data_IF_954332833895
#
_entry.id   IF_954332833895
#
_cell.length_a   1.000
_cell.length_b   1.000
_cell.length_c   1.000
_cell.angle_alpha   90.00
_cell.angle_beta   90.00
_cell.angle_gamma   90.00
#
_symmetry.space_group_name_H-M   'P 1'
#
loop_
_entity.id
_entity.type
_entity.pdbx_description
1 polymer ?
#
# COMPACT_ATOMS: atom_id res chain seq x y z
N UNK A 1 -17.12 -15.08 -9.52
CA UNK A 1 -18.21 -14.20 -8.73
C UNK A 1 -17.80 -14.13 -7.27
N UNK A 2 -18.30 -16.08 -6.33
CA UNK A 2 -18.04 -15.76 -5.32
C UNK A 2 -17.00 -15.26 -4.38
N UNK A 3 -15.81 -15.73 -4.97
CA UNK A 3 -14.92 -15.48 -4.17
C UNK A 3 -14.51 -13.78 -4.22
N UNK A 4 -15.05 -12.88 -5.60
CA UNK A 4 -14.70 -11.62 -5.46
C UNK A 4 -15.89 -10.94 -3.95
N UNK A 5 -17.18 -11.69 -4.11
CA UNK A 5 -18.47 -10.94 -3.09
C UNK A 5 -17.73 -11.12 -2.05
N UNK A 6 -17.12 -11.95 -1.67
CA UNK A 6 -16.13 -12.63 -0.63
C UNK A 6 -15.55 -11.70 0.07
N UNK A 7 -14.21 -11.49 -0.91
CA UNK A 7 -13.49 -10.28 -1.14
C UNK A 7 -13.82 -9.08 -0.37
N UNK A 8 -14.96 -8.47 -1.24
CA UNK A 8 -15.59 -7.08 -1.18
C UNK A 8 -16.20 -7.31 0.44
N UNK A 9 -16.63 -7.74 0.91
CA UNK A 9 -17.56 -8.42 1.95
C UNK A 9 -16.89 -8.19 3.11
N UNK A 10 -15.33 -8.60 3.05
CA UNK A 10 -14.27 -8.62 3.93
C UNK A 10 -13.77 -7.30 4.01
N UNK A 11 -13.49 -6.82 2.94
CA UNK A 11 -12.67 -6.04 2.95
C UNK A 11 -13.34 -4.29 3.60
N UNK A 12 -14.77 -4.30 3.11
CA UNK A 12 -15.61 -3.47 3.24
C UNK A 12 -16.19 -3.48 5.25
N UNK A 13 -15.99 -4.69 5.63
CA UNK A 13 -15.74 -4.79 7.50
C UNK A 13 -14.41 -4.31 7.95
N UNK A 14 -13.30 -5.08 7.21
CA UNK A 14 -11.60 -4.04 7.51
C UNK A 14 -11.71 -3.10 8.28
N UNK A 15 -12.11 -1.77 6.47
CA UNK A 15 -12.04 -0.64 6.52
C UNK A 15 -13.03 -0.03 7.44
N UNK A 16 -14.47 -0.42 8.18
CA UNK A 16 -15.12 0.07 8.98
C UNK A 16 -14.59 -0.36 10.22
N UNK A 17 -13.66 -0.81 11.01
CA UNK A 17 -13.39 -1.36 11.87
C UNK A 17 -12.00 -0.50 12.07
N UNK A 18 -11.19 -0.06 11.09
CA UNK A 18 -9.91 0.48 10.99
C UNK A 18 -10.07 2.12 10.75
N UNK A 19 -11.22 2.33 10.67
CA UNK A 19 -12.37 3.88 10.55
C UNK A 19 -12.36 4.62 12.05
N UNK A 20 -12.68 3.21 12.80
CA UNK A 20 -12.95 3.61 13.98
C UNK A 20 -11.58 3.56 14.64
N UNK A 21 -10.75 2.88 14.30
CA UNK A 21 -8.88 2.82 15.27
C UNK A 21 -8.50 4.68 14.65
N UNK A 22 -8.26 4.58 13.54
CA UNK A 22 -7.99 6.22 12.78
C UNK A 22 -8.12 7.19 13.46
N UNK A 23 -8.78 7.61 15.08
CA UNK A 23 -9.32 8.75 15.94
C UNK A 23 -8.44 8.42 17.08
N UNK A 24 -7.03 7.09 17.28
CA UNK A 24 -6.85 6.97 18.17
C UNK A 24 -5.24 7.37 17.97
N UNK A 25 -4.91 7.49 17.13
CA UNK A 25 -3.73 7.73 16.57
C UNK A 25 -3.39 9.29 15.78
N UNK A 26 -2.90 10.19 17.29
CA UNK A 26 -2.51 11.36 16.86
C UNK A 26 -1.42 11.38 16.09
N UNK A 27 -1.41 11.57 14.32
CA UNK A 27 -0.43 11.94 13.90
C UNK A 27 -0.08 13.09 13.37
N UNK A 28 0.15 14.54 14.30
CA UNK A 28 -0.04 15.47 13.76
C UNK A 28 1.03 16.06 15.12
N UNK A 29 1.76 14.93 15.68
CA UNK A 29 2.70 15.94 16.34
C UNK A 29 4.27 15.52 15.93
N UNK A 30 5.06 16.48 16.02
CA UNK A 30 6.10 16.95 15.50
C UNK A 30 7.11 16.57 16.82
N UNK A 31 7.47 14.99 16.94
CA UNK A 31 7.84 14.48 18.24
C UNK A 31 9.21 14.60 18.26
N UNK A 32 10.05 15.98 18.65
CA UNK A 32 11.78 15.93 18.73
C UNK A 32 12.12 14.51 19.54
N UNK A 33 12.28 13.54 19.30
CA UNK A 33 13.06 12.72 20.20
C UNK A 33 12.71 11.16 19.58
N UNK A 34 11.38 11.03 19.05
CA UNK A 34 10.91 10.04 18.54
C UNK A 34 11.72 9.17 17.65
N UNK A 35 12.47 10.11 16.56
CA UNK A 35 13.59 9.14 16.16
C UNK A 35 14.28 8.55 16.68
N UNK A 36 15.39 9.13 17.68
CA UNK A 36 16.53 8.45 18.69
C UNK A 36 15.27 7.25 19.05
N UNK A 37 14.32 7.56 19.60
CA UNK A 37 13.14 6.26 20.41
C UNK A 37 13.17 5.52 19.83
N UNK A 38 12.67 5.47 17.84
CA UNK A 38 12.59 4.24 17.28
C UNK A 38 13.98 3.67 17.11
N UNK A 39 14.98 4.54 16.71
CA UNK A 39 15.97 3.77 16.66
C UNK A 39 16.63 3.03 18.21
N UNK A 40 16.66 3.43 19.34
CA UNK A 40 16.67 2.82 20.24
C UNK A 40 16.10 1.64 20.69
N UNK A 41 14.79 1.68 19.94
CA UNK A 41 13.91 0.21 20.30
C UNK A 41 13.72 -0.37 19.07
N UNK A 42 14.59 -0.15 17.91
CA UNK A 42 15.13 -1.19 16.82
C UNK A 42 15.81 -1.45 17.10
N UNK A 43 17.06 -1.38 17.73
CA UNK A 43 18.31 -1.89 18.10
C UNK A 43 17.77 -2.61 19.11
N UNK A 44 17.19 -2.50 19.99
CA UNK A 44 16.60 -3.28 21.16
C UNK A 44 16.23 -4.77 20.68
N UNK A 45 15.22 -4.48 19.66
CA UNK A 45 13.91 -5.20 18.86
C UNK A 45 15.22 -6.10 17.88
N UNK A 46 16.30 -6.18 17.25
CA UNK A 46 16.92 -6.47 16.70
C UNK A 46 18.01 -7.64 17.68
N UNK A 47 18.72 -7.02 18.91
CA UNK A 47 19.69 -8.00 19.27
C UNK A 47 19.00 -8.51 20.28
N UNK A 48 17.85 -8.20 20.94
CA UNK A 48 17.28 -9.16 21.80
C UNK A 48 16.75 -10.74 21.01
N UNK A 49 16.64 -10.93 19.67
CA UNK A 49 15.93 -11.80 19.01
C UNK A 49 14.63 -12.10 19.18
N UNK A 50 13.90 -10.77 20.19
CA UNK A 50 12.53 -10.94 20.29
C UNK A 50 11.51 -11.17 18.95
N UNK A 51 12.28 -10.76 18.13
CA UNK A 51 11.35 -10.76 16.42
C UNK A 51 11.18 -12.49 16.19
N UNK A 52 12.29 -12.96 16.90
CA UNK A 52 11.81 -14.75 16.47
C UNK A 52 11.24 -15.30 17.72
N UNK A 53 10.70 -14.59 18.90
CA UNK A 53 9.57 -14.95 19.91
C UNK A 53 8.06 -14.48 19.77
N UNK A 54 8.26 -13.40 19.25
CA UNK A 54 6.69 -12.77 18.42
C UNK A 54 5.56 -13.26 17.86
N UNK A 55 5.04 -13.68 18.00
CA UNK A 55 3.84 -13.94 16.60
C UNK A 55 4.12 -13.72 15.87
N UNK A 56 3.99 -13.84 14.52
CA UNK A 56 3.85 -12.73 13.06
C UNK A 56 2.51 -12.10 13.09
N UNK A 57 2.71 -10.92 13.31
CA UNK A 57 1.48 -9.77 13.55
C UNK A 57 0.52 -9.39 11.62
N UNK A 58 1.17 -9.84 11.36
CA UNK A 58 0.52 -10.40 9.97
C UNK A 58 1.14 -11.19 8.66
N UNK A 59 0.65 -11.57 8.16
CA UNK A 59 1.07 -12.64 6.90
C UNK A 59 1.33 -12.02 5.64
N UNK A 60 1.06 -11.07 5.20
CA UNK A 60 1.39 -10.22 4.18
C UNK A 60 1.10 -8.50 4.48
N UNK A 61 2.05 -7.69 4.05
CA UNK A 61 1.34 -6.39 4.00
C UNK A 61 1.08 -5.84 2.72
N UNK A 62 -0.08 -5.36 2.55
CA UNK A 62 -0.40 -4.17 1.65
C UNK A 62 -0.48 -3.13 1.47
N UNK A 63 -0.11 -2.07 1.03
CA UNK A 63 -0.43 -0.62 0.63
C UNK A 63 -0.63 0.25 -0.21
N UNK A 64 -1.58 0.98 -0.08
CA UNK A 64 -1.96 1.41 -1.21
C UNK A 64 -1.74 3.22 -0.96
N UNK A 65 -1.12 3.39 -2.03
CA UNK A 65 -0.74 4.81 -1.72
C UNK A 65 -1.47 6.07 -2.86
N UNK A 66 -1.98 6.72 -2.84
CA UNK A 66 -2.55 7.73 -4.16
C UNK A 66 -1.16 8.50 -4.42
N UNK A 67 -1.04 8.00 -6.06
CA UNK A 67 -0.67 8.98 -6.39
C UNK A 67 -0.75 10.29 -7.54
N UNK A 68 0.18 10.92 -8.42
CA UNK A 68 -0.31 11.84 -9.09
C UNK A 68 -1.29 11.35 -10.31
N UNK A 69 -2.22 11.97 -10.22
CA UNK A 69 -3.09 11.87 -11.74
C UNK A 69 -2.86 12.34 -12.63
N UNK A 70 -1.47 13.37 -12.83
CA UNK A 70 -1.35 13.93 -14.17
C UNK A 70 0.37 13.65 -14.78
N UNK A 71 -0.04 13.91 -15.43
CA UNK A 71 1.60 13.30 -16.46
C UNK A 71 2.96 13.98 -15.54
N UNK A 72 4.17 13.30 -15.63
CA UNK A 72 5.29 14.01 -14.86
C UNK A 72 6.32 13.52 -15.98
N UNK A 73 7.01 14.77 -15.94
CA UNK A 73 8.29 15.06 -16.31
C UNK A 73 9.60 15.06 -15.65
N UNK A 74 10.91 14.18 -16.46
CA UNK A 74 12.47 14.61 -16.01
C UNK A 74 12.89 15.12 -17.27
N UNK A 75 13.46 16.17 -17.19
CA UNK A 75 14.09 17.37 -18.38
C UNK A 75 13.36 16.89 -19.91
N UNK A 76 12.10 17.23 -19.65
CA UNK A 76 11.58 16.80 -20.76
C UNK A 76 10.90 15.78 -21.13
N UNK A 77 11.45 14.25 -20.62
CA UNK A 77 10.93 13.13 -20.74
C UNK A 77 10.29 12.75 -19.96
N UNK A 78 8.76 12.28 -20.35
CA UNK A 78 7.38 12.05 -19.80
C UNK A 78 7.89 10.73 -18.65
N UNK A 79 7.41 10.98 -17.69
CA UNK A 79 7.43 8.98 -16.56
C UNK A 79 6.53 8.16 -17.36
N UNK A 80 6.76 7.36 -17.70
CA UNK A 80 5.72 6.10 -17.80
C UNK A 80 5.38 5.58 -16.70
N UNK A 81 5.99 4.70 -15.69
CA UNK A 81 5.54 4.33 -14.29
C UNK A 81 6.38 4.85 -13.14
N UNK A 82 5.84 4.23 -12.07
CA UNK A 82 6.15 4.62 -10.96
C UNK A 82 6.35 3.38 -10.08
N UNK A 83 6.94 2.58 -10.06
CA UNK A 83 7.12 1.22 -9.30
C UNK A 83 7.81 1.66 -7.72
N UNK A 84 6.78 1.79 -7.06
CA UNK A 84 7.24 1.21 -5.37
C UNK A 84 8.07 0.59 -5.04
N UNK A 85 8.65 0.83 -4.22
CA UNK A 85 9.51 -0.15 -3.84
C UNK A 85 9.67 -0.08 -2.11
N UNK A 86 9.36 -0.86 -1.44
CA UNK A 86 8.75 -0.83 0.21
C UNK A 86 9.85 -2.04 0.58
N UNK A 87 9.78 -2.23 1.67
CA UNK A 87 11.27 -2.78 2.51
C UNK A 87 10.31 -3.92 3.58
N UNK A 88 10.94 -5.00 3.08
CA UNK A 88 11.00 -6.39 4.17
C UNK A 88 11.43 -6.13 5.67
N UNK A 89 10.49 -6.61 6.18
CA UNK A 89 11.10 -6.92 7.93
C UNK A 89 11.09 -7.92 8.23
N UNK A 90 11.81 -8.26 9.23
CA UNK A 90 11.94 -9.77 10.48
C UNK A 90 10.60 -10.22 10.36
N UNK A 91 9.64 -11.07 10.10
CA UNK A 91 8.29 -11.41 10.25
C UNK A 91 7.77 -11.46 9.30
N UNK A 92 7.86 -10.40 8.06
CA UNK A 92 7.26 -10.34 6.68
C UNK A 92 7.71 -10.20 5.70
N UNK A 93 7.99 -11.78 5.02
CA UNK A 93 8.53 -11.72 3.65
C UNK A 93 8.00 -11.49 2.67
N UNK A 94 7.00 -10.55 2.98
CA UNK A 94 6.38 -10.01 1.47
C UNK A 94 5.73 -8.79 1.60
N UNK A 95 6.25 -7.65 1.18
CA UNK A 95 5.50 -6.39 0.99
C UNK A 95 4.42 -5.64 -0.86
N UNK A 96 3.47 -6.01 -0.76
CA UNK A 96 2.81 -5.29 -1.61
C UNK A 96 2.52 -3.95 -1.61
N UNK A 97 3.43 -2.94 -2.14
CA UNK A 97 3.05 -1.50 -2.29
C UNK A 97 2.11 -1.50 -3.73
N UNK A 98 1.38 -0.91 -4.42
CA UNK A 98 0.27 -0.16 -4.89
C UNK A 98 -0.02 1.59 -5.06
N UNK A 99 0.38 1.53 -6.23
CA UNK A 99 0.42 3.12 -6.52
C UNK A 99 -0.19 3.56 -7.80
N UNK A 100 -0.97 4.69 -7.45
CA UNK A 100 -1.64 5.24 -8.20
C UNK A 100 -0.66 6.42 -9.36
N UNK A 101 -0.96 6.39 -10.96
CA UNK A 101 -0.26 7.37 -11.21
C UNK A 101 -0.82 7.57 -12.90
N UNK A 102 -0.63 8.55 -13.23
CA UNK A 102 -1.49 8.93 -14.50
C UNK A 102 -2.56 8.05 -15.26
N UNK A 103 -3.55 7.63 -14.41
CA UNK A 103 -4.53 6.70 -14.85
C UNK A 103 -3.85 5.65 -15.05
N UNK A 104 -3.20 5.04 -14.42
CA UNK A 104 -2.28 3.63 -14.56
C UNK A 104 -2.19 3.09 -12.69
N UNK A 105 -2.39 2.21 -12.24
CA UNK A 105 -1.97 1.74 -11.39
C UNK A 105 -0.87 0.80 -11.33
N UNK A 106 0.08 1.24 -10.49
CA UNK A 106 1.73 0.47 -10.57
C UNK A 106 1.48 -0.39 -9.33
N UNK A 107 1.93 -1.70 -9.47
CA UNK A 107 2.59 -2.61 -8.39
C UNK A 107 4.15 -2.59 -7.87
N UNK A 108 4.61 -2.87 -7.20
CA UNK A 108 5.50 -3.11 -6.34
C UNK A 108 5.24 -4.24 -5.76
N UNK A 109 6.34 -5.75 -5.72
CA UNK A 109 6.11 -6.55 -4.54
C UNK A 109 7.68 -6.56 -4.17
N UNK A 110 7.85 -5.97 -3.23
CA UNK A 110 9.23 -6.68 -2.36
C UNK A 110 9.22 -7.79 -1.56
N UNK A 111 10.09 -8.49 -1.65
CA UNK A 111 10.11 -10.02 -0.63
C UNK A 111 11.99 -10.85 -0.95
N UNK A 112 11.55 -11.42 0.51
CA UNK A 112 13.03 -11.46 0.91
C UNK A 112 12.67 -13.02 -0.18
N UNK A 113 14.02 -13.29 -0.62
CA UNK A 113 14.88 -13.91 -1.80
C UNK A 113 14.56 -15.50 -1.10
N UNK A 114 15.21 -15.46 0.21
CA UNK A 114 15.19 -17.09 0.74
C UNK A 114 13.82 -17.45 1.13
N UNK A 115 12.69 -16.59 1.64
CA UNK A 115 11.57 -17.10 1.81
C UNK A 115 10.81 -16.98 0.95
N UNK A 116 11.08 -16.30 -0.02
CA UNK A 116 9.87 -16.04 -0.95
C UNK A 116 10.56 -16.11 -2.41
N UNK A 117 11.60 -17.27 -3.11
CA UNK A 117 12.08 -17.63 -4.13
C UNK A 117 11.56 -17.10 -5.53
N UNK A 118 10.38 -17.14 -5.49
CA UNK A 118 9.15 -17.30 -6.77
C UNK A 118 8.53 -15.94 -6.60
N UNK A 119 8.57 -14.80 -5.80
CA UNK A 119 7.89 -13.51 -5.91
C UNK A 119 7.57 -13.07 -7.89
N UNK A 120 8.20 -13.39 -8.39
CA UNK A 120 8.10 -13.39 -9.79
C UNK A 120 6.83 -13.90 -10.30
N UNK A 121 6.51 -15.25 -9.98
CA UNK A 121 5.49 -16.20 -10.19
C UNK A 121 4.37 -15.24 -9.25
N UNK A 122 4.30 -15.14 -8.33
CA UNK A 122 3.12 -14.10 -8.01
C UNK A 122 3.09 -13.07 -8.61
N UNK A 123 4.07 -11.83 -9.05
CA UNK A 123 3.79 -11.27 -9.76
C UNK A 123 2.79 -11.40 -11.10
N UNK A 124 3.43 -12.19 -11.53
CA UNK A 124 2.45 -12.61 -13.61
C UNK A 124 0.73 -13.32 -12.33
N UNK A 125 0.76 -13.92 -11.89
CA UNK A 125 -0.53 -14.70 -10.67
C UNK A 125 -1.74 -13.08 -10.71
N UNK A 126 -0.73 -12.03 -10.54
CA UNK A 126 -1.76 -10.61 -10.61
C UNK A 126 -2.34 -10.93 -11.79
N UNK A 127 -1.70 -10.38 -12.60
CA UNK A 127 -1.77 -9.89 -14.35
C UNK A 127 -2.99 -11.27 -14.38
N UNK A 128 -2.67 -12.53 -14.47
CA UNK A 128 -3.48 -13.30 -14.58
C UNK A 128 -4.78 -13.47 -13.82
N UNK A 129 -5.00 -12.45 -12.78
CA UNK A 129 -5.83 -12.19 -11.49
C UNK A 129 -6.76 -11.29 -12.35
N UNK A 130 -5.89 -10.82 -13.21
CA UNK A 130 -6.99 -9.07 -13.82
C UNK A 130 -7.71 -10.00 -14.98
N UNK A 131 -7.08 -10.60 -15.47
CA UNK A 131 -7.88 -10.96 -16.71
C UNK A 131 -8.59 -11.64 -16.35
N UNK A 132 -9.04 -12.42 -15.04
CA UNK A 132 -9.97 -13.60 -14.94
C UNK A 132 -10.86 -12.55 -14.17
N UNK A 133 -10.97 -11.51 -13.33
CA UNK A 133 -11.78 -10.52 -13.10
C UNK A 133 -12.01 -9.40 -14.11
N UNK A 134 -11.34 -9.72 -15.27
CA UNK A 134 -12.24 -8.91 -16.60
C UNK A 134 -12.62 -9.40 -17.40
N UNK A 135 -12.84 -11.14 -17.42
CA UNK A 135 -13.74 -11.44 -18.04
C UNK A 135 -15.08 -11.90 -17.30
N UNK A 136 -15.36 -11.64 -15.53
CA UNK A 136 -16.38 -11.50 -15.27
C UNK A 136 -17.14 -10.42 -15.63
N UNK A 137 -18.49 -10.90 -16.05
CA UNK A 137 -19.95 -9.68 -16.50
C UNK A 137 -20.15 -8.94 -14.73
N UNK A 138 -19.88 -7.39 -15.17
CA UNK A 138 -20.17 -6.69 -14.18
C UNK A 138 -21.71 -7.19 -13.62
N UNK A 139 -21.49 -7.53 -12.42
CA UNK A 139 -22.93 -7.71 -11.34
C UNK A 139 -23.53 -6.14 -11.52
N UNK A 140 -23.01 -5.17 -11.25
CA UNK A 140 -23.55 -3.91 -11.50
C UNK A 140 -23.12 -2.88 -12.42
N UNK A 141 -23.93 -1.95 -12.99
CA UNK A 141 -23.22 -0.96 -13.88
C UNK A 141 -22.24 -0.11 -13.01
N UNK A 142 -21.05 -0.18 -13.40
CA UNK A 142 -20.18 1.04 -13.08
C UNK A 142 -20.99 2.20 -12.05
N UNK A 143 -21.12 2.21 -10.88
CA UNK A 143 -21.33 3.27 -9.76
C UNK A 143 -20.45 4.49 -9.99
N UNK A 144 -21.28 5.72 -10.38
CA UNK A 144 -20.76 7.31 -10.85
C UNK A 144 -19.71 7.24 -9.49
N UNK A 145 -18.40 7.51 -10.58
CA UNK A 145 -17.26 8.01 -8.94
C UNK A 145 -17.74 9.12 -8.90
N UNK A 146 -17.69 9.02 -7.04
CA UNK A 146 -18.00 10.38 -6.08
C UNK A 146 -16.60 11.09 -6.85
N UNK A 147 -17.45 12.47 -7.17
CA UNK A 147 -16.35 13.79 -7.64
C UNK A 147 -15.56 13.81 -6.90
N UNK A 148 -14.24 13.75 -7.00
CA UNK A 148 -13.04 13.90 -5.83
C UNK A 148 -13.37 15.29 -5.73
N UNK A 149 -13.67 15.95 -4.39
CA UNK A 149 -13.50 17.11 -4.09
C UNK A 149 -12.36 17.48 -4.41
N UNK A 150 -12.19 18.91 -5.02
CA UNK A 150 -10.96 19.92 -5.37
C UNK A 150 -10.39 19.98 -4.50
N UNK A 151 -8.91 19.85 -4.79
CA UNK A 151 -8.22 20.14 -3.23
C UNK A 151 -7.84 21.33 -3.14
N UNK A 152 -8.47 22.02 -1.75
CA UNK A 152 -8.52 22.59 -1.09
C UNK A 152 -6.97 23.93 -1.94
N UNK A 153 -6.57 25.29 -2.51
CA UNK A 153 -5.85 25.72 -3.23
C UNK A 153 -4.80 25.94 -1.70
N UNK A 154 -3.65 26.06 -2.13
CA UNK A 154 -2.23 26.02 -1.00
C UNK A 154 -2.56 27.34 -1.31
N UNK A 155 -2.90 28.22 0.03
CA UNK A 155 -2.86 30.06 -0.10
C UNK A 155 -1.26 29.99 -0.52
N UNK A 156 -0.95 30.77 -1.56
CA UNK A 156 0.45 31.58 -2.12
C UNK A 156 0.45 32.91 -0.96
N UNK A 157 1.44 32.09 0.00
CA UNK A 157 2.39 33.36 0.64
C UNK A 157 3.17 34.10 -0.37
N UNK A 158 2.43 35.19 -0.75
CA UNK A 158 3.28 36.43 -0.88
C UNK A 158 4.16 36.86 -0.35
N UNK A 159 5.48 37.01 -1.09
CA UNK A 159 6.57 37.60 -0.56
C UNK A 159 6.24 38.95 -1.04
#
# INVERSE_FOLDING_TARGET
AKRLAHIRNATTAMKSTMGQMKSILPTDYPSIGVPWLIEAAASLYGKAHVADRLPQVANVVISNVPGPQVPLYLAGARVRSNHPTSIVVHGLALNITVQSFDAAMDFGLMADGAALPDVKSLALAVDGSLDELRALKPAVEPAEKPARKPARPAARTAA
#
